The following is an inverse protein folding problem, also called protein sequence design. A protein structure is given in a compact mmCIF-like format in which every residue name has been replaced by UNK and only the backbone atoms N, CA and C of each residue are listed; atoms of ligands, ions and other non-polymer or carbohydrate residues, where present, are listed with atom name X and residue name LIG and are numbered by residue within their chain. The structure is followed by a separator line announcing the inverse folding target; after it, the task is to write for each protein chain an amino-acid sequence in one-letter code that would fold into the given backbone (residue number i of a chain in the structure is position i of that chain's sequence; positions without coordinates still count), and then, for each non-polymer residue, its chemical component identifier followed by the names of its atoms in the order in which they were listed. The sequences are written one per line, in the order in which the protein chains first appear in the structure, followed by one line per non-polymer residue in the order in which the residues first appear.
data_IF_809990378709
#
_entry.id   IF_809990378709
#
_cell.length_a   1.000
_cell.length_b   1.000
_cell.length_c   1.000
_cell.angle_alpha   90.00
_cell.angle_beta   90.00
_cell.angle_gamma   90.00
#
_symmetry.space_group_name_H-M   'P 1'
#
loop_
_entity.id
_entity.type
_entity.pdbx_description
1 polymer ?
#
# COMPACT_ATOMS: atom_id res chain seq x y z
N UNK A 1 11.48 20.78 -9.10
CA UNK A 1 12.64 20.15 -7.92
C UNK A 1 12.47 19.06 -8.52
N UNK A 2 13.38 18.39 -8.71
CA UNK A 2 13.43 16.92 -9.01
C UNK A 2 13.30 16.47 -8.10
N UNK A 3 12.80 15.35 -7.64
CA UNK A 3 12.48 14.69 -6.47
C UNK A 3 13.82 13.58 -6.16
N UNK A 4 13.88 13.19 -5.15
CA UNK A 4 14.71 12.44 -5.09
C UNK A 4 14.10 10.70 -5.73
N UNK A 5 13.28 10.94 -5.61
CA UNK A 5 12.35 9.05 -5.98
C UNK A 5 10.84 9.69 -6.46
N UNK A 6 10.28 8.64 -7.39
CA UNK A 6 9.50 8.72 -8.36
C UNK A 6 9.09 7.38 -8.52
N UNK A 7 7.48 6.72 -8.51
CA UNK A 7 6.86 5.79 -8.75
C UNK A 7 7.31 5.31 -10.09
N UNK A 8 7.41 4.14 -10.59
CA UNK A 8 7.42 4.21 -12.20
C UNK A 8 6.40 3.14 -12.45
N UNK A 9 6.05 4.11 -13.11
CA UNK A 9 4.55 3.75 -13.40
C UNK A 9 4.48 2.70 -14.77
N UNK A 10 5.22 1.87 -15.33
CA UNK A 10 5.63 0.84 -16.31
C UNK A 10 6.36 -0.51 -15.41
N UNK A 11 6.15 -0.06 -13.89
CA UNK A 11 6.48 -1.05 -13.33
C UNK A 11 5.55 -2.64 -13.36
N UNK A 12 5.79 -3.82 -13.23
CA UNK A 12 4.92 -4.96 -13.07
C UNK A 12 4.48 -5.27 -11.64
N UNK A 13 3.52 -5.89 -11.44
CA UNK A 13 3.06 -6.56 -10.21
C UNK A 13 3.84 -7.58 -10.40
N UNK A 14 4.73 -8.08 -9.74
CA UNK A 14 5.91 -9.35 -9.58
C UNK A 14 5.59 -10.32 -8.58
N UNK A 15 5.11 -10.08 -7.38
CA UNK A 15 4.99 -10.33 -6.34
C UNK A 15 3.73 -10.30 -5.44
N UNK A 16 3.02 -11.28 -5.04
CA UNK A 16 2.02 -10.97 -3.87
C UNK A 16 2.98 -10.76 -2.53
N UNK A 17 2.68 -9.89 -1.68
CA UNK A 17 3.37 -9.81 -0.20
C UNK A 17 2.19 -10.45 0.91
N UNK A 18 2.28 -11.41 1.27
CA UNK A 18 1.59 -12.07 2.61
C UNK A 18 0.31 -12.60 2.24
N UNK A 19 -0.92 -12.85 2.96
CA UNK A 19 -1.97 -13.45 2.22
C UNK A 19 -2.96 -12.74 1.82
N UNK A 20 -3.47 -13.18 0.96
CA UNK A 20 -4.83 -12.38 0.53
C UNK A 20 -6.12 -11.75 1.33
N UNK A 21 -6.55 -11.11 1.30
CA UNK A 21 -8.04 -10.41 1.76
C UNK A 21 -8.80 -11.15 1.84
N UNK A 22 -8.89 -12.28 0.87
CA UNK A 22 -9.61 -13.33 1.18
C UNK A 22 -9.42 -14.35 2.10
N UNK A 23 -7.99 -14.76 2.39
CA UNK A 23 -7.85 -16.02 2.95
C UNK A 23 -7.50 -15.05 4.05
N UNK A 24 -7.63 -13.80 4.68
CA UNK A 24 -7.30 -13.12 6.23
C UNK A 24 -8.87 -12.80 6.21
N UNK A 25 -10.14 -13.25 5.62
CA UNK A 25 -11.86 -12.68 5.90
C UNK A 25 -11.72 -11.42 6.04
N UNK A 26 -11.28 -10.60 5.13
CA UNK A 26 -11.23 -9.38 5.49
C UNK A 26 -12.18 -9.19 4.39
N UNK A 27 -12.51 -9.92 3.34
CA UNK A 27 -13.21 -9.77 2.16
C UNK A 27 -13.92 -10.76 2.28
N UNK A 28 -15.63 -10.33 1.53
CA UNK A 28 -16.30 -11.57 0.66
C UNK A 28 -16.29 -12.11 -0.34
N UNK A 29 -15.21 -11.46 -1.14
CA UNK A 29 -14.76 -12.11 -2.43
C UNK A 29 -15.29 -10.41 -3.88
N UNK A 30 -16.02 -9.56 -3.05
CA UNK A 30 -16.11 -8.22 -3.55
C UNK A 30 -15.10 -7.79 -4.25
N UNK A 31 -14.97 -6.42 -5.31
CA UNK A 31 -14.21 -6.29 -6.25
C UNK A 31 -12.83 -5.34 -5.08
N UNK A 32 -13.74 -4.99 -4.24
CA UNK A 32 -12.67 -3.83 -3.27
C UNK A 32 -12.00 -5.05 -2.36
N UNK A 33 -10.65 -5.60 -2.85
CA UNK A 33 -9.66 -6.33 -1.72
C UNK A 33 -8.45 -5.56 -1.08
N UNK A 34 -8.73 -5.11 -0.44
CA UNK A 34 -6.57 -4.66 0.07
C UNK A 34 -5.81 -5.71 -0.40
N UNK A 35 -4.86 -4.90 -0.50
CA UNK A 35 -3.50 -6.09 -1.51
C UNK A 35 -2.18 -5.39 -1.46
N UNK A 36 -1.04 -5.89 -1.27
CA UNK A 36 0.35 -5.92 -1.32
C UNK A 36 0.77 -6.72 -1.93
N UNK A 37 1.98 -5.93 -2.76
CA UNK A 37 2.49 -6.22 -3.99
C UNK A 37 3.83 -5.57 -3.83
N UNK A 38 5.03 -6.26 -4.40
CA UNK A 38 6.30 -6.06 -4.66
C UNK A 38 6.44 -6.13 -6.35
N UNK A 39 6.65 -4.86 -6.60
CA UNK A 39 7.01 -4.34 -8.21
C UNK A 39 8.33 -4.95 -8.56
N UNK A 40 8.14 -5.08 -10.21
CA UNK A 40 9.15 -5.66 -11.01
C UNK A 40 10.79 -4.87 -10.88
N UNK A 41 10.47 -3.57 -10.21
CA UNK A 41 11.39 -2.49 -10.10
C UNK A 41 11.87 -2.93 -8.61
N UNK A 42 11.28 -3.69 -7.44
CA UNK A 42 11.82 -3.66 -6.03
C UNK A 42 11.13 -2.61 -4.82
N UNK A 43 9.97 -1.34 -5.74
CA UNK A 43 8.67 -1.43 -5.58
C UNK A 43 7.93 -1.51 -4.58
N UNK A 44 7.36 -1.37 -3.87
CA UNK A 44 5.97 -1.87 -2.96
C UNK A 44 4.54 -0.86 -3.75
N UNK A 45 3.60 -1.52 -3.86
CA UNK A 45 2.39 -1.61 -4.57
C UNK A 45 1.26 -1.61 -3.00
N UNK A 46 0.33 -0.82 -2.50
CA UNK A 46 -0.33 -0.76 -1.69
C UNK A 46 -1.96 -0.59 -2.34
N UNK A 47 -2.73 -1.55 -1.87
CA UNK A 47 -4.14 -0.97 -2.50
C UNK A 47 -5.09 -1.22 -1.31
N UNK A 48 -5.83 -0.30 -1.05
CA UNK A 48 -6.82 0.28 -0.05
C UNK A 48 -7.46 0.88 -0.05
N UNK A 49 -8.30 1.53 1.21
CA UNK A 49 -9.04 2.94 0.89
C UNK A 49 -8.56 3.77 1.12
N UNK A 50 -9.04 4.72 0.45
CA UNK A 50 -8.46 6.08 0.25
C UNK A 50 -9.38 6.79 1.31
N UNK A 51 -8.53 7.52 1.93
CA UNK A 51 -8.89 7.95 3.56
C UNK A 51 -8.14 9.64 3.51
N UNK A 52 -7.62 10.18 2.03
CA UNK A 52 -6.24 10.98 2.31
C UNK A 52 -7.67 12.09 2.76
N UNK A 53 -8.98 12.57 2.14
CA UNK A 53 -9.78 13.72 2.91
C UNK A 53 -10.37 13.45 4.56
N UNK A 54 -10.04 12.59 4.75
CA UNK A 54 -10.93 12.18 6.87
C UNK A 54 -9.10 12.15 7.26
N UNK A 55 -8.25 12.06 7.08
CA UNK A 55 -6.83 12.39 7.34
C UNK A 55 -5.94 13.69 7.33
N UNK A 56 -6.31 14.41 6.27
CA UNK A 56 -5.84 16.00 5.58
C UNK A 56 -5.23 16.68 6.64
N UNK A 57 -6.97 16.63 7.78
CA UNK A 57 -6.82 18.12 8.64
C UNK A 57 -6.24 16.94 9.71
N UNK A 58 -5.48 15.90 10.44
CA UNK A 58 -5.38 15.41 11.29
C UNK A 58 -3.84 14.92 11.20
N UNK A 59 -2.87 15.20 10.31
CA UNK A 59 -1.17 14.35 9.75
C UNK A 59 -0.84 14.86 11.04
N UNK A 60 -0.20 14.07 11.53
CA UNK A 60 1.23 14.64 12.45
C UNK A 60 2.00 15.27 11.76
N UNK A 61 2.47 16.39 13.01
CA UNK A 61 3.60 17.52 12.45
C UNK A 61 4.86 16.87 11.81
N UNK A 62 4.83 17.48 10.55
CA UNK A 62 6.12 17.08 9.59
C UNK A 62 5.36 16.12 8.50
N UNK A 63 4.21 15.85 8.34
CA UNK A 63 3.68 14.60 7.43
C UNK A 63 2.96 15.86 6.28
N UNK A 64 2.78 15.74 5.56
CA UNK A 64 2.27 16.15 4.02
C UNK A 64 2.48 14.73 3.46
N UNK A 65 0.62 15.43 2.76
CA UNK A 65 0.27 14.69 1.67
C UNK A 65 0.28 15.40 0.06
N UNK A 66 1.20 15.45 -1.17
CA UNK A 66 1.67 15.98 -2.03
C UNK A 66 0.43 15.70 -2.84
N UNK A 67 0.08 16.85 -4.18
CA UNK A 67 -1.13 16.65 -4.49
C UNK A 67 -1.53 15.16 -5.36
N UNK A 68 0.06 14.68 -6.42
CA UNK A 68 -0.07 13.27 -6.66
C UNK A 68 -0.01 12.11 -5.57
N UNK A 69 -0.16 12.28 -4.77
CA UNK A 69 -0.35 11.46 -3.15
C UNK A 69 -1.29 11.24 -3.18
N UNK A 70 -1.83 9.74 -2.30
CA UNK A 70 -3.08 9.79 -1.42
C UNK A 70 -2.63 8.44 -0.17
N UNK A 71 -3.70 8.89 0.65
CA UNK A 71 -3.54 7.86 2.03
C UNK A 71 -4.43 6.84 1.84
N UNK A 72 -3.58 5.81 2.05
CA UNK A 72 -4.27 4.75 1.81
C UNK A 72 -4.84 3.98 3.18
N UNK A 73 -5.46 3.28 3.56
CA UNK A 73 -5.47 2.20 4.69
C UNK A 73 -5.91 1.03 4.73
N UNK A 74 -5.08 0.04 4.87
CA UNK A 74 -5.56 -1.44 5.15
C UNK A 74 -5.45 -1.68 6.27
N UNK A 75 -6.40 -3.56 6.46
CA UNK A 75 -6.36 -4.19 7.84
C UNK A 75 -4.90 -4.08 8.12
N UNK A 76 -4.63 -4.07 9.72
CA UNK A 76 -3.44 -4.64 10.44
C UNK A 76 -3.26 -5.95 9.62
N UNK A 77 -3.62 -6.96 9.70
CA UNK A 77 -3.75 -8.24 9.39
C UNK A 77 -2.95 -8.92 7.87
N UNK A 78 -3.38 -7.59 6.57
CA UNK A 78 -2.67 -7.77 5.76
C UNK A 78 -0.99 -7.58 5.89
N UNK A 79 -1.04 -6.28 6.57
CA UNK A 79 0.71 -5.93 6.21
C UNK A 79 1.36 -6.83 7.74
N UNK A 80 0.87 -7.46 8.50
CA UNK A 80 1.46 -8.67 9.71
C UNK A 80 1.80 -10.04 8.91
N UNK A 81 0.73 -10.41 7.95
CA UNK A 81 1.36 -11.77 6.90
C UNK A 81 2.52 -11.01 6.16
N UNK A 82 2.49 -9.91 5.37
CA UNK A 82 3.43 -9.70 4.36
C UNK A 82 4.98 -9.86 5.15
N UNK A 83 5.00 -9.51 6.38
CA UNK A 83 6.72 -9.33 7.41
C UNK A 83 7.39 -10.45 6.54
N UNK A 84 7.14 -11.53 6.80
CA UNK A 84 7.97 -12.73 6.34
C UNK A 84 8.59 -12.72 4.58
N UNK A 85 7.58 -12.33 4.02
CA UNK A 85 8.20 -12.04 2.45
C UNK A 85 8.98 -10.94 2.33
N UNK A 86 8.64 -9.98 3.02
CA UNK A 86 9.51 -8.43 3.13
C UNK A 86 11.62 -8.78 4.07
N UNK A 87 12.27 -8.79 3.13
CA UNK A 87 13.62 -8.92 3.37
C UNK A 87 14.10 -8.10 4.78
N UNK A 88 14.42 -8.48 5.84
CA UNK A 88 14.76 -7.73 6.77
C UNK A 88 16.50 -7.00 6.59
N UNK A 89 16.13 -5.12 6.99
CA UNK A 89 17.27 -4.72 6.73
C UNK A 89 18.75 -4.89 5.99
#
# INVERSE_FOLDING_TARGET
MSRPWEADPTADLSKRLGKSALELGETTGSPSCPDIWELSNGDIAIIGRDLTRAYGARLPQGVSIGEDERLVVIPRSMIVTAKPDMPDA
#
